data_IF_775587920527
#
_entry.id   IF_775587920527
#
_cell.length_a   1.000
_cell.length_b   1.000
_cell.length_c   1.000
_cell.angle_alpha   90.00
_cell.angle_beta   90.00
_cell.angle_gamma   90.00
#
_symmetry.space_group_name_H-M   'P 1'
#
loop_
_entity.id
_entity.type
_entity.pdbx_description
1 polymer ?
#
# COMPACT_ATOMS: atom_id res chain seq x y z
N UNK A 1 8.15 5.74 -9.69
CA UNK A 1 7.22 6.08 -10.66
C UNK A 1 6.45 5.01 -11.27
N UNK A 2 4.82 4.94 -11.16
CA UNK A 2 4.12 3.81 -11.47
C UNK A 2 5.28 2.86 -12.82
N UNK A 3 5.59 3.07 -13.79
CA UNK A 3 6.38 2.80 -14.72
C UNK A 3 7.25 1.88 -13.85
N UNK A 4 7.95 2.57 -13.09
CA UNK A 4 9.15 2.09 -12.76
C UNK A 4 8.70 0.22 -11.75
N UNK A 5 7.78 0.58 -11.48
CA UNK A 5 6.85 -0.80 -10.43
C UNK A 5 6.67 -1.89 -12.25
N UNK A 6 5.99 -1.40 -13.00
CA UNK A 6 5.89 -2.26 -13.96
C UNK A 6 7.09 -2.24 -14.66
N UNK A 7 8.32 -2.03 -14.97
CA UNK A 7 9.69 -2.27 -14.94
C UNK A 7 10.07 -3.81 -13.60
N UNK A 8 10.34 -3.12 -12.75
CA UNK A 8 10.33 -4.23 -11.61
C UNK A 8 9.41 -5.47 -11.78
N UNK A 9 8.32 -5.27 -11.71
CA UNK A 9 7.30 -6.63 -12.63
C UNK A 9 7.81 -7.67 -13.71
N UNK A 10 8.26 -6.70 -14.80
CA UNK A 10 9.11 -7.61 -16.15
C UNK A 10 10.12 -8.24 -15.66
N UNK A 11 11.14 -7.16 -14.41
CA UNK A 11 12.17 -8.09 -14.36
C UNK A 11 11.81 -9.24 -13.35
N UNK A 12 11.01 -9.12 -12.55
CA UNK A 12 10.54 -10.23 -11.42
C UNK A 12 10.55 -11.44 -12.62
N UNK A 13 9.04 -11.00 -13.84
CA UNK A 13 9.17 -12.17 -14.64
C UNK A 13 10.21 -13.14 -15.30
N UNK A 14 10.78 -11.81 -15.38
CA UNK A 14 12.41 -12.30 -16.91
C UNK A 14 13.09 -12.88 -15.78
N UNK A 15 13.10 -12.90 -14.30
CA UNK A 15 14.28 -13.67 -13.68
C UNK A 15 13.33 -14.85 -12.61
N UNK A 16 12.52 -15.10 -12.99
CA UNK A 16 11.15 -16.12 -12.57
C UNK A 16 10.80 -17.44 -13.04
N UNK A 17 10.42 -16.82 -14.53
CA UNK A 17 9.91 -17.16 -15.51
C UNK A 17 8.50 -17.44 -15.02
N UNK A 18 8.13 -16.63 -14.12
CA UNK A 18 6.99 -16.75 -13.46
C UNK A 18 6.17 -15.51 -13.97
N UNK A 19 5.06 -15.78 -14.14
CA UNK A 19 3.72 -14.44 -13.75
C UNK A 19 3.69 -13.95 -12.53
N UNK A 20 4.36 -12.61 -12.62
CA UNK A 20 4.34 -11.66 -11.33
C UNK A 20 3.06 -12.35 -10.39
N UNK A 21 2.03 -12.42 -10.61
CA UNK A 21 0.92 -12.42 -9.86
C UNK A 21 0.67 -13.74 -8.89
N UNK A 22 1.26 -14.78 -9.56
CA UNK A 22 1.72 -16.14 -9.25
C UNK A 22 2.70 -16.16 -8.18
N UNK A 23 3.66 -15.49 -8.58
CA UNK A 23 4.86 -15.50 -7.36
C UNK A 23 4.90 -14.53 -6.47
N UNK A 24 4.17 -13.70 -6.44
CA UNK A 24 3.49 -12.85 -5.59
C UNK A 24 3.23 -13.28 -4.47
N UNK A 25 1.64 -14.35 -4.93
CA UNK A 25 0.87 -15.18 -4.19
C UNK A 25 1.62 -16.40 -3.50
N UNK A 26 2.59 -16.57 -3.99
CA UNK A 26 3.24 -17.82 -3.81
C UNK A 26 4.34 -17.77 -2.40
N UNK A 27 5.26 -16.30 -2.96
CA UNK A 27 6.16 -16.01 -2.04
C UNK A 27 5.67 -15.45 -0.98
N UNK A 28 4.36 -14.95 -0.57
CA UNK A 28 4.08 -13.53 0.01
C UNK A 28 2.72 -13.72 0.15
N UNK A 29 2.07 -13.66 -0.25
CA UNK A 29 0.30 -13.69 0.16
C UNK A 29 0.06 -15.26 0.80
N UNK A 30 0.68 -16.09 0.24
CA UNK A 30 -0.22 -17.50 0.94
C UNK A 30 1.12 -17.88 2.27
N UNK A 31 2.42 -17.10 2.05
CA UNK A 31 3.16 -17.62 2.99
C UNK A 31 2.93 -16.57 4.45
N UNK A 32 2.21 -15.71 4.37
CA UNK A 32 1.99 -14.98 5.23
C UNK A 32 0.85 -14.64 5.78
N UNK A 33 -0.38 -15.49 4.97
CA UNK A 33 -1.88 -15.50 5.17
C UNK A 33 -2.67 -13.99 5.63
N UNK A 34 -2.34 -13.88 4.47
CA UNK A 34 -2.91 -12.53 3.91
C UNK A 34 -4.08 -12.72 3.07
N UNK A 35 -5.51 -13.23 3.47
CA UNK A 35 -6.80 -13.98 2.44
C UNK A 35 -7.59 -12.50 2.32
N UNK A 36 -7.24 -11.37 2.30
CA UNK A 36 -8.24 -10.06 1.98
C UNK A 36 -7.15 -9.43 1.26
N UNK A 37 -6.12 -9.60 1.29
CA UNK A 37 -5.46 -9.12 -0.23
C UNK A 37 -5.27 -10.23 -1.62
N UNK A 38 -6.02 -9.54 -2.75
CA UNK A 38 -6.13 -10.52 -3.62
C UNK A 38 -6.00 -9.29 -5.01
N UNK A 39 -4.96 -9.74 -6.10
CA UNK A 39 -5.19 -9.53 -7.25
C UNK A 39 -5.94 -8.41 -7.46
N UNK A 40 -5.63 -7.71 -8.26
CA UNK A 40 -6.64 -6.23 -9.07
C UNK A 40 -6.86 -7.62 -10.41
N UNK A 41 -6.82 -8.66 -10.70
CA UNK A 41 -7.44 -9.05 -12.06
C UNK A 41 -8.96 -9.05 -12.19
N UNK A 42 -9.60 -8.47 -13.76
CA UNK A 42 -11.11 -8.02 -13.52
C UNK A 42 -11.82 -6.90 -13.14
N UNK A 43 -12.68 -7.24 -12.61
CA UNK A 43 -13.63 -6.02 -11.83
C UNK A 43 -14.39 -6.27 -10.89
N UNK A 44 -14.14 -7.18 -10.49
CA UNK A 44 -15.17 -7.65 -9.11
C UNK A 44 -14.58 -8.39 -8.22
N UNK A 45 -14.71 -7.95 -6.71
CA UNK A 45 -14.19 -7.84 -6.02
C UNK A 45 -14.96 -8.17 -4.58
N UNK A 46 -15.27 -9.17 -3.85
CA UNK A 46 -15.96 -9.39 -2.89
C UNK A 46 -15.67 -8.45 -1.77
N UNK A 47 -16.93 -7.76 -1.55
CA UNK A 47 -16.97 -6.97 -0.13
C UNK A 47 -16.84 -5.17 -0.24
N UNK A 48 -16.52 -4.77 -1.73
CA UNK A 48 -15.60 -3.62 -1.89
C UNK A 48 -16.45 -2.28 -1.53
N UNK A 49 -15.89 -1.76 -0.44
CA UNK A 49 -16.27 -0.36 -0.04
C UNK A 49 -16.34 0.40 -1.45
N UNK A 50 -17.46 1.16 -1.75
CA UNK A 50 -18.28 1.78 -2.72
C UNK A 50 -17.18 3.33 -2.49
N UNK A 51 -16.14 3.37 -3.78
CA UNK A 51 -16.03 4.52 -4.10
C UNK A 51 -16.24 5.77 -4.68
N UNK A 52 -15.76 6.44 -4.44
CA UNK A 52 -16.06 7.89 -4.70
C UNK A 52 -14.94 9.10 -5.16
N UNK A 53 -15.12 9.53 -6.69
CA UNK A 53 -14.71 10.59 -6.60
C UNK A 53 -15.30 12.02 -6.90
N UNK A 54 -14.68 13.05 -7.14
CA UNK A 54 -15.19 14.25 -7.45
C UNK A 54 -15.37 14.43 -8.72
N UNK A 55 -16.31 15.45 -8.72
CA UNK A 55 -17.05 15.62 -9.81
C UNK A 55 -15.48 16.30 -11.17
N UNK A 56 -14.81 16.88 -11.04
CA UNK A 56 -13.60 17.11 -11.51
C UNK A 56 -12.45 16.42 -11.26
N UNK A 57 -12.77 15.11 -11.56
CA UNK A 57 -11.66 13.63 -11.54
C UNK A 57 -10.94 14.21 -13.11
N UNK A 58 -9.87 13.63 -12.97
CA UNK A 58 -9.04 13.39 -14.06
C UNK A 58 -9.15 12.79 -14.95
N UNK A 59 -10.09 11.37 -14.88
CA UNK A 59 -10.17 10.60 -15.32
C UNK A 59 -11.27 10.30 -15.96
N UNK A 60 -12.60 11.41 -16.11
CA UNK A 60 -14.05 11.32 -16.05
C UNK A 60 -14.99 10.39 -15.78
N UNK A 61 -14.42 10.01 -14.74
CA UNK A 61 -14.75 8.37 -13.66
C UNK A 61 -16.23 9.18 -13.85
N UNK A 62 -17.53 8.20 -13.17
CA UNK A 62 -18.58 8.62 -12.45
C UNK A 62 -18.41 8.69 -11.00
N UNK A 63 -19.23 9.49 -10.38
CA UNK A 63 -18.91 9.96 -9.35
C UNK A 63 -18.39 8.69 -8.48
N UNK A 64 -19.29 7.54 -8.37
CA UNK A 64 -19.44 6.61 -7.71
C UNK A 64 -18.27 5.89 -8.46
N UNK A 65 -17.25 5.27 -8.09
CA UNK A 65 -16.59 3.95 -8.62
C UNK A 65 -16.66 2.54 -8.93
N UNK A 66 -17.42 2.32 -7.45
CA UNK A 66 -18.41 0.47 -7.72
C UNK A 66 -19.44 0.74 -7.49
N UNK A 67 -20.47 -0.17 -8.09
CA UNK A 67 -21.41 -0.52 -7.86
C UNK A 67 -21.84 -1.83 -7.01
N UNK A 68 -22.17 -1.91 -6.06
CA UNK A 68 -21.73 -3.21 -4.91
C UNK A 68 -20.21 -4.14 -5.44
N UNK A 69 -19.96 -5.02 -5.55
CA UNK A 69 -18.54 -5.27 -5.62
C UNK A 69 -17.90 -5.18 -6.91
N UNK A 70 -18.99 -4.55 -7.98
CA UNK A 70 -18.34 -4.06 -9.18
C UNK A 70 -17.81 -2.93 -9.56
N UNK A 71 -16.41 -3.02 -10.00
CA UNK A 71 -15.59 -1.56 -10.61
C UNK A 71 -16.20 -0.95 -11.37
N UNK A 72 -16.74 0.36 -11.88
CA UNK A 72 -17.15 0.81 -13.00
C UNK A 72 -15.91 0.63 -14.46
N UNK A 73 -14.89 0.81 -13.62
CA UNK A 73 -14.05 0.22 -14.83
C UNK A 73 -12.85 -1.00 -14.83
N UNK A 74 -11.84 -1.23 -15.55
CA UNK A 74 -11.21 -2.40 -15.22
C UNK A 74 -9.56 -1.37 -14.63
N UNK A 75 -9.87 -1.88 -13.63
CA UNK A 75 -8.39 -1.79 -12.60
C UNK A 75 -7.18 -1.98 -12.99
N UNK A 76 -6.92 -3.11 -14.05
CA UNK A 76 -5.40 -4.00 -14.51
C UNK A 76 -4.57 -3.30 -14.62
N UNK A 77 -4.69 -1.67 -15.29
CA UNK A 77 -3.77 -1.16 -15.76
C UNK A 77 -2.89 -0.86 -14.89
N UNK A 78 -2.84 -0.46 -13.08
CA UNK A 78 -1.66 -0.70 -12.41
C UNK A 78 -0.75 -1.60 -12.30
N UNK A 79 -1.36 -2.67 -12.53
CA UNK A 79 -0.40 -4.40 -12.35
C UNK A 79 0.61 -4.21 -11.18
N UNK A 80 1.49 -3.95 -11.77
CA UNK A 80 2.47 -4.08 -10.14
C UNK A 80 2.79 -2.83 -9.41
N UNK A 81 2.45 -1.62 -10.14
CA UNK A 81 2.06 -0.51 -9.46
C UNK A 81 1.56 0.32 -8.49
N UNK A 82 0.34 -0.67 -8.61
CA UNK A 82 -1.51 -0.54 -7.16
C UNK A 82 -2.08 -1.98 -7.33
N UNK A 83 -1.55 -2.89 -8.51
CA UNK A 83 -2.58 -4.05 -8.77
C UNK A 83 -3.08 -4.72 -8.03
N UNK A 84 -3.18 -4.57 -6.53
CA UNK A 84 -3.49 -5.31 -5.23
C UNK A 84 -5.56 -4.46 -4.83
N UNK A 85 -6.42 -5.62 -4.09
CA UNK A 85 -7.57 -4.94 -2.93
C UNK A 85 -7.15 -5.34 -1.93
N UNK A 86 -7.11 -4.51 -1.43
CA UNK A 86 -6.53 -5.25 0.26
C UNK A 86 -7.44 -4.23 1.43
N UNK A 87 -7.44 -5.17 2.74
CA UNK A 87 -8.37 -4.49 3.75
C UNK A 87 -6.78 -3.54 4.82
N UNK A 88 -7.78 -3.01 6.07
CA UNK A 88 -6.38 -2.60 7.12
C UNK A 88 -6.05 -3.82 7.66
N UNK A 89 -6.63 -4.26 8.27
CA UNK A 89 -5.80 -5.65 8.75
C UNK A 89 -4.79 -6.16 8.54
N UNK A 90 -4.74 -6.90 6.72
CA UNK A 90 -3.78 -7.55 6.09
C UNK A 90 -2.39 -6.32 6.30
N UNK A 91 -2.87 -5.11 5.91
CA UNK A 91 -2.28 -3.57 5.79
C UNK A 91 -1.40 -3.90 6.52
N UNK A 92 -2.01 -3.95 7.60
CA UNK A 92 -1.11 -3.61 8.99
C UNK A 92 -0.71 -4.83 9.54
N UNK A 93 -0.80 -6.15 9.41
CA UNK A 93 -0.37 -7.07 9.40
C UNK A 93 0.89 -7.45 8.40
N UNK A 94 1.15 -6.74 7.22
CA UNK A 94 1.54 -6.62 5.88
C UNK A 94 2.78 -5.91 6.57
N UNK A 95 2.58 -4.80 7.30
CA UNK A 95 3.34 -3.65 7.35
C UNK A 95 4.57 -4.32 8.79
N UNK A 96 3.80 -5.28 9.49
CA UNK A 96 4.52 -5.83 10.68
C UNK A 96 5.74 -7.00 10.32
N UNK A 97 5.07 -7.89 8.98
CA UNK A 97 5.53 -8.87 8.78
C UNK A 97 7.09 -8.35 8.06
N UNK A 98 6.85 -7.16 6.99
CA UNK A 98 8.08 -6.56 6.29
C UNK A 98 8.44 -5.76 6.82
N UNK A 99 8.50 -4.84 8.24
CA UNK A 99 9.58 -3.86 8.37
C UNK A 99 10.08 -4.69 9.88
N UNK A 100 9.96 -6.54 10.08
CA UNK A 100 10.31 -7.01 11.28
C UNK A 100 11.28 -8.28 10.65
N UNK A 101 11.21 -8.18 9.38
CA UNK A 101 12.42 -9.23 8.69
C UNK A 101 11.70 -10.46 8.28
N UNK A 102 10.50 -10.42 8.36
CA UNK A 102 9.87 -11.77 8.07
C UNK A 102 9.14 -11.90 6.97
N UNK A 103 9.37 -11.29 5.89
CA UNK A 103 8.28 -11.00 4.56
C UNK A 103 9.09 -11.81 3.64
N UNK A 104 10.40 -12.04 3.49
CA UNK A 104 11.23 -13.44 2.51
C UNK A 104 12.86 -13.56 3.68
N UNK A 105 13.39 -14.74 3.13
CA UNK A 105 14.56 -15.39 4.28
C UNK A 105 15.65 -14.51 3.54
N UNK A 106 16.54 -13.89 4.48
CA UNK A 106 17.59 -13.05 4.61
C UNK A 106 17.63 -11.59 5.27
N UNK A 107 18.72 -10.79 5.10
CA UNK A 107 18.84 -9.02 5.41
C UNK A 107 17.99 -8.68 4.39
N UNK A 108 16.66 -7.98 4.68
CA UNK A 108 16.40 -7.30 3.43
C UNK A 108 15.84 -5.40 3.63
N UNK A 109 16.26 -5.75 5.49
CA UNK A 109 15.36 -4.27 5.53
C UNK A 109 16.45 -2.98 5.44
N UNK A 110 17.07 -2.88 5.31
CA UNK A 110 18.17 -1.93 5.41
C UNK A 110 18.70 -1.52 3.81
N UNK A 111 18.73 -2.63 2.57
CA UNK A 111 19.07 -2.02 1.16
C UNK A 111 17.54 -1.92 1.58
N UNK A 112 16.23 -1.94 1.66
CA UNK A 112 14.97 -1.85 0.82
C UNK A 112 14.70 0.06 1.14
N UNK A 113 15.23 0.14 2.92
CA UNK A 113 14.70 1.70 3.28
C UNK A 113 16.34 2.46 2.70
N UNK A 114 17.27 1.71 2.83
CA UNK A 114 18.55 2.90 2.24
C UNK A 114 18.29 3.14 0.46
N UNK A 115 17.84 2.25 -0.47
CA UNK A 115 18.07 2.74 -1.99
C UNK A 115 17.42 3.44 -2.17
N UNK A 116 17.33 4.66 -2.17
CA UNK A 116 16.32 5.24 -3.35
C UNK A 116 16.38 6.30 -3.39
N UNK A 117 15.59 7.47 -4.03
CA UNK A 117 15.87 9.22 -3.82
C UNK A 117 15.58 9.42 -2.86
N UNK A 118 16.87 10.74 -2.31
CA UNK A 118 16.72 11.42 -1.02
C UNK A 118 16.71 12.89 -1.53
N UNK A 119 15.61 13.27 -1.53
CA UNK A 119 14.68 14.69 -1.99
C UNK A 119 15.83 15.68 -1.33
N UNK A 120 15.92 17.02 -2.54
CA UNK A 120 16.68 18.03 -1.38
C UNK A 120 16.52 18.29 0.38
N UNK A 121 15.03 17.66 0.53
CA UNK A 121 14.73 18.35 1.97
C UNK A 121 14.31 16.92 2.29
N UNK A 122 15.41 17.16 3.07
CA UNK A 122 15.41 16.00 4.76
C UNK A 122 15.00 15.26 5.31
N UNK A 123 13.37 15.71 5.34
CA UNK A 123 12.53 15.38 6.11
C UNK A 123 11.69 13.71 5.73
N UNK A 124 11.76 13.71 4.49
CA UNK A 124 11.51 12.16 3.95
C UNK A 124 12.37 11.77 2.78
N UNK A 125 12.58 10.39 2.80
CA UNK A 125 13.18 9.62 2.19
C UNK A 125 12.31 8.20 1.60
N UNK A 126 12.30 8.34 -0.04
CA UNK A 126 12.05 7.18 -0.33
C UNK A 126 12.72 6.21 -0.86
N UNK A 127 12.72 4.90 -0.34
CA UNK A 127 13.14 3.74 -0.58
C UNK A 127 13.13 2.45 -1.77
N UNK A 128 13.04 1.32 -1.72
CA UNK A 128 12.64 0.62 -2.45
C UNK A 128 10.85 0.66 -1.97
N UNK A 129 10.14 1.22 -2.66
CA UNK A 129 8.59 0.98 -2.41
C UNK A 129 8.23 1.20 -1.47
N UNK A 130 9.19 2.52 -0.35
CA UNK A 130 8.74 2.69 1.10
C UNK A 130 9.56 4.21 1.21
N UNK A 131 8.40 4.81 1.82
CA UNK A 131 8.47 6.40 2.56
C UNK A 131 9.09 6.22 3.88
N UNK A 132 10.20 6.41 4.04
CA UNK A 132 10.28 6.61 5.79
C UNK A 132 9.85 8.33 5.94
N UNK A 133 9.69 8.49 6.92
CA UNK A 133 9.39 10.17 7.53
C UNK A 133 9.83 10.64 9.02
N UNK A 134 10.23 11.41 9.79
CA UNK A 134 10.03 11.70 10.49
C UNK A 134 9.22 12.03 11.09
N UNK A 135 8.20 11.89 12.53
CA UNK A 135 7.00 12.37 12.82
C UNK A 135 7.30 13.03 14.42
N UNK A 136 6.38 13.78 15.26
CA UNK A 136 6.53 13.82 16.65
C UNK A 136 6.55 12.34 17.46
N UNK A 137 6.24 11.65 16.98
CA UNK A 137 6.06 10.46 17.74
C UNK A 137 7.19 9.58 17.11
N UNK A 138 8.12 9.75 16.35
CA UNK A 138 9.49 9.07 16.28
C UNK A 138 9.21 8.56 14.94
N UNK A 139 10.34 7.79 14.07
CA UNK A 139 10.51 7.36 12.67
C UNK A 139 9.52 6.83 11.95
N UNK A 140 8.59 6.78 11.03
CA UNK A 140 7.40 5.97 10.73
C UNK A 140 7.94 5.09 8.99
N UNK A 141 7.60 4.10 8.92
CA UNK A 141 7.82 3.62 7.72
C UNK A 141 6.74 3.09 6.86
N UNK A 142 6.62 3.27 5.65
CA UNK A 142 5.09 2.68 5.46
C UNK A 142 5.04 3.33 3.51
N UNK A 143 3.72 3.44 3.35
CA UNK A 143 3.46 4.06 1.68
C UNK A 143 1.93 4.35 1.71
N UNK A 144 1.97 5.30 1.39
CA UNK A 144 0.60 5.68 1.18
C UNK A 144 0.11 5.01 -0.17
N UNK A 145 -1.30 5.45 -0.46
CA UNK A 145 -2.00 4.13 -1.68
C UNK A 145 -3.06 5.51 -2.05
N UNK A 146 -3.27 5.80 -3.64
CA UNK A 146 -4.07 6.83 -4.14
C UNK A 146 -4.84 5.81 -5.05
N UNK A 147 -6.10 5.18 -5.39
CA UNK A 147 -6.69 5.15 -6.10
C UNK A 147 -7.93 5.61 -6.52
N UNK A 148 -8.58 5.67 -7.61
CA UNK A 148 -9.80 6.76 -8.31
C UNK A 148 -10.95 6.05 -7.74
N UNK A 149 -11.45 6.87 -6.51
CA UNK A 149 -12.41 6.50 -5.71
C UNK A 149 -11.95 6.09 -3.74
N UNK A 150 -11.16 5.85 -3.68
CA UNK A 150 -9.80 5.20 -2.22
C UNK A 150 -8.59 5.93 -2.14
N UNK A 151 -8.52 5.91 -0.88
CA UNK A 151 -7.03 6.36 -0.55
C UNK A 151 -6.75 5.55 0.83
N UNK A 152 -5.40 5.20 0.81
CA UNK A 152 -4.76 4.24 1.68
C UNK A 152 -3.70 4.80 2.80
N UNK A 153 -3.24 4.33 3.99
CA UNK A 153 -2.23 4.42 3.85
C UNK A 153 -1.78 3.32 5.05
N UNK A 154 -0.21 2.94 5.05
CA UNK A 154 0.00 1.95 5.84
C UNK A 154 1.34 2.35 6.06
N UNK A 155 1.13 2.53 7.55
CA UNK A 155 2.62 3.00 8.08
C UNK A 155 2.82 1.83 9.48
N UNK A 156 4.29 1.71 9.88
CA UNK A 156 4.84 0.94 11.09
C UNK A 156 5.69 2.40 11.72
N UNK A 157 5.71 2.40 12.89
CA UNK A 157 6.58 2.88 14.16
C UNK A 157 7.37 2.33 14.56
N UNK A 158 8.73 2.52 14.16
CA UNK A 158 10.02 1.77 14.08
C UNK A 158 10.15 1.34 15.88
N UNK A 159 10.32 2.39 16.59
CA UNK A 159 10.23 2.19 18.21
C UNK A 159 9.70 1.17 18.85
N UNK A 160 8.46 1.77 18.83
CA UNK A 160 7.15 0.65 19.19
C UNK A 160 6.71 -0.17 18.53
N UNK A 161 7.59 -0.92 17.72
CA UNK A 161 6.94 -1.97 16.27
C UNK A 161 5.21 -1.46 16.09
N UNK A 162 4.43 -0.32 16.65
CA UNK A 162 3.31 -0.59 16.16
C UNK A 162 3.15 0.10 14.62
N UNK A 163 1.41 -0.92 14.01
CA UNK A 163 1.53 -0.98 12.63
C UNK A 163 0.29 -0.35 12.51
N UNK A 164 0.07 0.96 11.39
CA UNK A 164 -1.14 1.38 11.37
C UNK A 164 -1.94 1.44 9.89
N UNK A 165 -2.96 1.08 10.14
CA UNK A 165 -3.59 0.81 8.37
C UNK A 165 -4.62 1.74 8.38
N UNK A 166 -5.01 2.44 7.39
CA UNK A 166 -6.44 3.25 7.44
C UNK A 166 -6.51 3.40 5.51
N UNK A 167 -8.03 3.30 5.74
CA UNK A 167 -8.28 3.36 4.19
C UNK A 167 -9.87 4.40 4.31
N UNK A 168 -9.82 5.28 3.27
CA UNK A 168 -10.99 6.13 3.00
C UNK A 168 -11.52 5.66 1.42
N UNK A 169 -12.56 5.93 1.04
CA UNK A 169 -13.63 5.53 0.00
C UNK A 169 -13.59 6.55 -0.41
N UNK A 170 -12.78 7.65 -0.82
CA UNK A 170 -13.10 9.05 -1.35
C UNK A 170 -11.78 9.39 -1.59
N UNK A 171 -11.52 10.52 -2.52
CA UNK A 171 -10.60 10.88 -3.09
C UNK A 171 -10.60 12.40 -2.62
N UNK A 172 -11.31 13.43 -2.41
CA UNK A 172 -11.30 14.77 -2.24
C UNK A 172 -10.80 15.21 -1.38
N UNK A 173 -11.31 14.70 0.06
CA UNK A 173 -10.60 15.06 1.74
C UNK A 173 -9.36 13.99 1.76
N UNK A 174 -8.67 14.78 2.22
CA UNK A 174 -7.07 13.80 2.69
C UNK A 174 -6.40 14.11 4.03
N UNK A 175 -7.65 13.23 4.97
CA UNK A 175 -7.23 13.57 6.46
C UNK A 175 -6.56 12.23 7.00
N UNK A 176 -5.74 11.72 5.75
CA UNK A 176 -5.30 9.95 6.13
C UNK A 176 -4.33 9.59 7.18
N UNK A 177 -3.29 11.23 7.07
CA UNK A 177 -1.78 11.33 7.95
C UNK A 177 -2.64 11.78 9.35
N UNK A 178 -3.42 12.52 9.21
CA UNK A 178 -4.36 12.99 10.46
C UNK A 178 -4.65 11.44 11.76
N UNK A 179 -5.24 10.95 10.80
CA UNK A 179 -5.90 9.65 11.47
C UNK A 179 -5.26 9.04 11.62
N UNK A 180 -4.33 8.83 11.14
CA UNK A 180 -3.06 7.90 11.47
C UNK A 180 -2.72 8.41 12.83
N UNK A 181 -2.29 9.56 13.00
CA UNK A 181 -1.28 10.12 13.66
C UNK A 181 -1.63 10.18 15.26
N UNK A 182 -2.67 10.26 15.18
CA UNK A 182 -3.86 10.34 15.96
C UNK A 182 -4.27 8.79 16.51
N UNK A 183 -4.58 7.90 15.71
CA UNK A 183 -4.39 6.70 15.82
C UNK A 183 -3.07 6.12 16.80
N UNK A 184 -2.08 6.37 16.36
CA UNK A 184 -0.48 6.07 16.60
C UNK A 184 -0.39 6.89 18.29
N UNK A 185 -1.08 8.11 18.29
CA UNK A 185 -0.68 8.72 19.63
C UNK A 185 -1.48 7.97 20.44
N UNK A 186 -2.66 7.73 20.41
CA UNK A 186 -3.50 6.59 21.36
C UNK A 186 -3.00 5.38 21.29
N UNK A 187 -2.50 4.65 20.37
CA UNK A 187 -1.85 3.17 20.39
C UNK A 187 -0.56 3.44 21.86
N UNK A 188 0.53 4.40 21.82
CA UNK A 188 1.31 4.77 22.67
C UNK A 188 0.98 5.06 23.79
N UNK A 189 0.72 6.33 23.90
CA UNK A 189 -0.01 6.13 25.20
C UNK A 189 -0.29 5.04 26.41
N UNK A 190 -0.68 3.86 25.18
CA UNK A 190 -1.46 2.75 25.97
C UNK A 190 0.03 1.68 26.24
N UNK A 191 0.95 1.86 26.05
CA UNK A 191 2.33 1.41 26.53
C UNK A 191 3.47 2.05 27.12
#
# INVERSE_FOLDING_TARGET
>A
TDTGYLVAGLILEAASGGAYYAEARRRVLDRHDLPRTVEQIGRTFPDLAPGHVGEDNPFSLPARTAEGDVMAFSPQTEWTGGGYVSNSRDLARWAKILYEERAIDGPYLEEMLNSGYRGDDAGATYGLGVYRADSPHGELIGHGGWFPGWRSTMYYHRDSGIAVAVQFNQNELDFRNEVRDALLALLLEQH
#
